data_IF_728301404119
#
_entry.id   IF_728301404119
#
_cell.length_a   1.000
_cell.length_b   1.000
_cell.length_c   1.000
_cell.angle_alpha   90.00
_cell.angle_beta   90.00
_cell.angle_gamma   90.00
#
_symmetry.space_group_name_H-M   'P 1'
#
loop_
_entity.id
_entity.type
_entity.pdbx_description
1 polymer ?
#
# COMPACT_ATOMS: atom_id res chain seq x y z
N UNK A 1 16.69 4.13 8.40
CA UNK A 1 15.16 4.12 7.39
C UNK A 1 15.81 5.74 6.31
N UNK A 2 15.79 5.26 5.33
CA UNK A 2 15.90 6.42 4.44
C UNK A 2 15.09 6.53 3.11
N UNK A 3 14.45 7.73 3.33
CA UNK A 3 12.89 8.63 2.73
C UNK A 3 13.56 9.28 1.56
N UNK A 4 12.89 8.77 0.70
CA UNK A 4 12.61 9.71 -0.86
C UNK A 4 11.53 10.71 -0.40
N UNK A 5 11.69 11.94 -1.81
CA UNK A 5 10.66 12.97 -1.34
C UNK A 5 9.51 12.57 -1.82
N UNK A 6 8.24 13.28 -1.30
CA UNK A 6 7.14 12.51 -1.61
C UNK A 6 6.10 14.08 -2.05
N UNK A 7 5.96 14.09 -3.45
CA UNK A 7 5.60 15.03 -4.21
C UNK A 7 4.21 15.67 -4.21
N UNK A 8 3.30 14.72 -3.94
CA UNK A 8 2.00 14.38 -4.05
C UNK A 8 0.82 13.27 -2.86
N UNK A 9 -0.41 14.07 -2.59
CA UNK A 9 -0.83 13.30 -2.05
C UNK A 9 -1.49 12.32 -3.26
N UNK A 10 -2.13 10.94 -2.67
CA UNK A 10 -2.98 10.19 -3.37
C UNK A 10 -4.34 10.37 -3.25
N UNK A 11 -5.58 10.85 -4.29
CA UNK A 11 -6.84 11.29 -4.34
C UNK A 11 -7.61 9.88 -4.96
N UNK A 12 -8.03 8.99 -3.47
CA UNK A 12 -8.16 7.81 -4.05
C UNK A 12 -9.25 6.74 -5.19
N UNK A 13 -10.56 8.33 -5.25
CA UNK A 13 -11.33 7.85 -5.90
C UNK A 13 -11.22 8.26 -7.16
N UNK A 14 -10.04 9.45 -8.15
CA UNK A 14 -9.02 9.52 -9.19
C UNK A 14 -8.91 8.50 -9.66
N UNK A 15 -8.11 8.14 -8.43
CA UNK A 15 -6.75 6.92 -8.82
C UNK A 15 -7.92 5.45 -8.88
N UNK A 16 -8.81 5.66 -8.17
CA UNK A 16 -9.86 4.28 -9.25
C UNK A 16 -10.45 4.88 -10.10
N UNK A 17 -10.85 5.93 -10.79
CA UNK A 17 -11.20 6.14 -11.98
C UNK A 17 -10.35 5.55 -12.95
N UNK A 18 -8.99 6.30 -12.67
CA UNK A 18 -7.95 6.23 -13.48
C UNK A 18 -7.72 4.29 -14.07
N UNK A 19 -7.79 3.94 -13.02
CA UNK A 19 -7.40 2.05 -13.44
C UNK A 19 -8.99 1.38 -13.89
N UNK A 20 -9.98 2.07 -13.78
CA UNK A 20 -11.43 1.59 -14.07
C UNK A 20 -10.92 2.43 -15.32
N UNK A 21 -10.63 3.38 -16.05
CA UNK A 21 -10.57 3.95 -17.55
C UNK A 21 -9.85 2.89 -18.07
N UNK A 22 -8.64 2.36 -17.93
CA UNK A 22 -7.88 0.89 -18.21
C UNK A 22 -8.75 -0.32 -18.68
N UNK A 23 -10.12 -0.37 -18.70
CA UNK A 23 -11.03 -1.45 -18.77
C UNK A 23 -11.13 -1.06 -20.41
N UNK A 24 -11.68 0.45 -20.90
CA UNK A 24 -11.94 0.83 -22.12
C UNK A 24 -11.04 1.50 -22.62
N UNK A 25 -10.38 1.72 -22.38
CA UNK A 25 -8.81 2.54 -23.23
C UNK A 25 -7.65 1.55 -22.89
N UNK A 26 -7.02 0.70 -23.87
CA UNK A 26 -5.44 0.76 -23.46
C UNK A 26 -4.54 1.30 -23.83
N UNK A 27 -4.67 2.60 -24.37
CA UNK A 27 -3.31 3.54 -24.84
C UNK A 27 -3.02 4.13 -23.70
N UNK A 28 -1.68 4.11 -23.64
CA UNK A 28 -1.04 4.77 -22.79
C UNK A 28 -1.20 6.63 -22.70
N UNK A 29 -1.01 6.81 -23.89
CA UNK A 29 -1.31 8.51 -23.58
C UNK A 29 -2.71 9.05 -23.58
N UNK A 30 -3.16 8.19 -23.97
CA UNK A 30 -4.87 8.30 -23.61
C UNK A 30 -5.32 8.17 -22.01
N UNK A 31 -4.56 7.44 -21.47
CA UNK A 31 -4.53 7.64 -20.28
C UNK A 31 -3.94 8.27 -19.46
N UNK A 32 -2.70 8.82 -20.05
CA UNK A 32 -2.08 10.26 -19.15
C UNK A 32 -3.15 11.45 -19.41
N UNK A 33 -3.61 11.65 -20.81
CA UNK A 33 -4.74 12.94 -20.83
C UNK A 33 -6.04 12.02 -19.86
N UNK A 34 -6.35 11.53 -19.90
CA UNK A 34 -7.46 11.00 -18.91
C UNK A 34 -7.18 11.67 -17.23
N UNK A 35 -5.75 11.28 -17.14
CA UNK A 35 -5.23 11.29 -15.69
C UNK A 35 -5.14 13.05 -15.50
N UNK A 36 -4.57 13.36 -16.30
CA UNK A 36 -4.48 14.88 -16.32
C UNK A 36 -5.72 15.55 -16.27
N UNK A 37 -6.93 15.29 -16.87
CA UNK A 37 -8.32 16.16 -16.50
C UNK A 37 -9.25 15.91 -16.02
N UNK A 38 -9.01 14.38 -14.89
CA UNK A 38 -9.62 14.39 -13.80
C UNK A 38 -9.04 14.37 -12.13
N UNK A 39 -7.59 15.08 -12.02
CA UNK A 39 -6.80 15.29 -11.02
C UNK A 39 -7.35 16.37 -10.50
N UNK A 40 -7.41 16.29 -9.31
CA UNK A 40 -8.05 17.60 -7.88
C UNK A 40 -6.68 18.53 -8.24
N UNK A 41 -5.67 18.46 -8.77
CA UNK A 41 -4.47 19.16 -8.52
C UNK A 41 -4.07 20.26 -9.80
N UNK A 42 -3.42 21.28 -9.42
CA UNK A 42 -2.73 22.05 -10.59
C UNK A 42 -1.83 21.36 -11.45
N UNK A 43 -1.52 22.17 -12.76
CA UNK A 43 -1.11 20.89 -13.89
C UNK A 43 0.35 20.64 -13.48
N UNK A 44 0.85 21.28 -12.63
CA UNK A 44 2.50 20.59 -12.04
C UNK A 44 2.31 19.37 -11.34
N UNK A 45 1.69 19.51 -10.49
CA UNK A 45 1.01 18.32 -9.26
C UNK A 45 0.94 17.46 -10.12
N UNK A 46 -0.52 17.53 -11.14
CA UNK A 46 -1.01 16.54 -11.87
C UNK A 46 0.35 15.44 -12.77
N UNK A 47 0.93 16.04 -13.20
CA UNK A 47 2.00 15.81 -13.89
C UNK A 47 2.86 14.71 -13.40
N UNK A 48 3.59 14.89 -12.34
CA UNK A 48 4.45 14.34 -11.04
C UNK A 48 3.15 12.90 -10.47
N UNK A 49 2.03 13.62 -10.09
CA UNK A 49 1.00 12.58 -9.87
C UNK A 49 1.09 11.15 -10.84
N UNK A 50 0.55 11.59 -12.04
CA UNK A 50 0.34 10.91 -13.40
C UNK A 50 1.75 9.81 -13.57
N UNK A 51 3.06 10.42 -12.92
CA UNK A 51 3.91 9.51 -13.68
C UNK A 51 4.16 8.62 -13.04
N UNK A 52 3.80 8.80 -11.53
CA UNK A 52 4.36 8.09 -10.09
C UNK A 52 2.55 7.04 -10.25
N UNK A 53 1.74 7.79 -10.69
CA UNK A 53 0.51 6.82 -11.40
C UNK A 53 0.83 5.18 -12.31
N UNK A 54 1.53 5.75 -13.13
CA UNK A 54 1.82 5.07 -14.40
C UNK A 54 3.10 3.92 -13.89
N UNK A 55 3.94 4.53 -12.97
CA UNK A 55 4.87 3.88 -12.16
C UNK A 55 4.39 2.91 -11.35
N UNK A 56 3.60 2.83 -10.77
CA UNK A 56 2.43 2.18 -9.27
C UNK A 56 2.30 0.92 -10.21
N UNK A 57 0.81 1.79 -11.31
CA UNK A 57 -0.13 0.54 -11.50
C UNK A 57 -0.38 0.33 -13.04
N UNK A 58 0.78 0.56 -13.87
CA UNK A 58 0.98 0.37 -15.19
C UNK A 58 1.86 -0.14 -16.07
N UNK A 59 1.47 -1.37 -16.13
CA UNK A 59 2.28 -2.20 -17.13
C UNK A 59 2.29 -2.01 -18.58
N UNK A 60 3.10 -1.88 -19.56
CA UNK A 60 2.91 -1.34 -21.20
C UNK A 60 3.40 -2.68 -21.83
N UNK A 61 3.42 -2.82 -23.21
CA UNK A 61 3.80 -3.16 -24.43
C UNK A 61 3.62 -2.14 -25.37
N UNK A 62 5.03 -1.37 -25.72
CA UNK A 62 5.15 -0.44 -26.57
C UNK A 62 3.95 0.62 -26.13
N UNK A 63 2.95 1.39 -26.99
CA UNK A 63 1.98 2.32 -26.44
C UNK A 63 0.63 1.58 -25.67
N UNK A 64 0.55 0.59 -25.83
CA UNK A 64 -0.46 -0.55 -25.28
C UNK A 64 -0.68 -1.05 -23.71
N UNK A 65 -1.43 -0.60 -22.67
CA UNK A 65 -1.27 -1.00 -21.18
C UNK A 65 -1.74 -2.44 -21.42
N UNK A 66 -1.12 -3.28 -20.44
CA UNK A 66 -0.90 -4.43 -20.45
C UNK A 66 -2.01 -4.06 -19.01
N UNK A 67 -3.63 -5.32 -19.47
CA UNK A 67 -4.65 -5.31 -17.88
C UNK A 67 -4.07 -6.58 -17.06
N UNK A 68 -3.07 -5.97 -16.45
CA UNK A 68 -2.05 -6.85 -15.49
C UNK A 68 -2.80 -7.38 -14.43
N UNK A 69 -2.81 -8.70 -13.84
CA UNK A 69 -3.28 -8.90 -12.57
C UNK A 69 -3.66 -8.04 -11.41
N UNK A 70 -2.61 -6.72 -11.18
CA UNK A 70 -3.31 -6.15 -10.26
C UNK A 70 -4.57 -4.64 -11.09
N UNK A 71 -4.34 -4.42 -12.28
CA UNK A 71 -5.10 -3.59 -12.80
C UNK A 71 -6.73 -4.46 -12.33
N UNK A 72 -6.55 -5.86 -13.15
CA UNK A 72 -7.47 -6.43 -13.01
C UNK A 72 -8.58 -6.67 -12.06
N UNK A 73 -7.86 -6.79 -10.45
CA UNK A 73 -8.35 -7.25 -9.70
C UNK A 73 -9.30 -6.15 -8.93
N UNK A 74 -7.96 -4.89 -8.90
CA UNK A 74 -9.07 -3.54 -8.64
C UNK A 74 -10.12 -2.92 -9.42
N UNK A 75 -10.34 -3.59 -10.80
CA UNK A 75 -11.47 -3.48 -10.85
C UNK A 75 -12.44 -4.66 -11.59
N UNK A 76 -12.01 -5.51 -11.15
CA UNK A 76 -13.14 -6.44 -11.07
C UNK A 76 -13.59 -6.83 -9.37
N UNK A 77 -13.39 -6.08 -8.58
CA UNK A 77 -13.65 -6.28 -7.25
C UNK A 77 -14.48 -5.08 -7.01
N UNK A 78 -15.89 -5.38 -6.51
CA UNK A 78 -17.00 -4.60 -6.03
C UNK A 78 -16.44 -3.94 -4.96
N UNK A 79 -15.93 -4.24 -3.75
CA UNK A 79 -15.88 -3.74 -2.52
C UNK A 79 -14.44 -2.12 -2.99
N UNK A 80 -15.28 -0.97 -2.35
CA UNK A 80 -14.55 0.17 -2.40
C UNK A 80 -13.35 0.36 -1.24
N UNK A 81 -13.81 -0.56 -0.09
CA UNK A 81 -12.52 -0.33 0.95
C UNK A 81 -11.32 -1.73 0.51
N UNK A 82 -11.59 -2.74 -0.15
CA UNK A 82 -10.72 -3.75 -1.02
C UNK A 82 -9.86 -3.10 -1.66
N UNK A 83 -10.52 -2.08 -2.67
CA UNK A 83 -9.93 -1.43 -3.85
C UNK A 83 -8.88 -0.21 -2.91
N UNK A 84 -9.06 -0.05 -2.19
CA UNK A 84 -8.35 1.07 -1.15
C UNK A 84 -7.08 0.85 -0.68
N UNK A 85 -7.85 -0.34 0.14
CA UNK A 85 -6.33 -1.15 1.03
C UNK A 85 -5.33 -1.36 -0.02
N UNK A 86 -5.78 -2.33 -1.20
CA UNK A 86 -4.70 -2.84 -2.36
C UNK A 86 -3.95 -1.31 -2.93
N UNK A 87 -4.13 -0.11 -3.04
CA UNK A 87 -3.72 1.01 -3.55
C UNK A 87 -2.97 1.56 -2.01
N UNK A 88 -3.11 1.59 -1.04
CA UNK A 88 -2.22 1.90 0.33
C UNK A 88 -1.08 0.98 0.06
N UNK A 89 -1.41 -0.29 -0.11
CA UNK A 89 -0.42 -1.52 -0.15
C UNK A 89 0.97 -0.94 -1.28
N UNK A 90 0.23 -0.67 -2.43
CA UNK A 90 0.89 -0.10 -3.54
C UNK A 90 1.41 0.92 -3.30
N UNK A 91 0.82 1.89 -2.77
CA UNK A 91 1.53 3.11 -2.35
C UNK A 91 3.23 3.18 -1.21
N UNK A 92 2.48 2.24 0.12
CA UNK A 92 3.26 1.78 0.95
C UNK A 92 5.05 0.96 0.39
N UNK A 93 4.76 -0.21 -0.64
CA UNK A 93 5.38 -0.77 -1.34
C UNK A 93 6.39 0.23 -2.70
N UNK A 94 5.78 1.13 -3.01
CA UNK A 94 6.29 1.90 -4.02
C UNK A 94 7.03 3.73 -3.44
N UNK A 95 6.80 3.69 -1.81
CA UNK A 95 7.23 5.50 -1.74
C UNK A 95 7.62 4.55 -0.03
N UNK A 96 9.05 4.83 -0.41
CA UNK A 96 9.34 5.00 0.99
C UNK A 96 8.97 5.94 1.71
N UNK A 97 8.64 7.21 1.67
CA UNK A 97 7.97 8.19 2.68
C UNK A 97 7.16 7.83 3.48
N UNK A 98 6.20 6.67 2.84
CA UNK A 98 4.91 6.21 3.61
C UNK A 98 5.68 4.55 4.32
N UNK A 99 5.99 3.85 3.26
CA UNK A 99 6.51 2.17 3.77
C UNK A 99 7.38 2.38 4.91
N UNK A 100 8.14 3.41 4.95
CA UNK A 100 9.26 3.17 5.83
C UNK A 100 8.81 4.05 7.10
N UNK A 101 7.66 5.39 7.22
CA UNK A 101 7.37 5.79 8.45
C UNK A 101 6.05 4.80 9.08
N UNK A 102 5.05 3.95 8.16
CA UNK A 102 4.76 2.86 8.96
C UNK A 102 5.40 1.45 9.48
N UNK A 103 6.51 1.15 8.87
CA UNK A 103 7.59 0.29 9.56
C UNK A 103 8.00 0.75 11.01
N UNK A 104 8.10 2.43 10.82
CA UNK A 104 8.81 2.72 12.12
C UNK A 104 7.93 2.58 13.48
N UNK A 105 6.22 2.94 12.85
CA UNK A 105 5.55 2.73 13.92
C UNK A 105 4.88 1.24 14.15
N UNK A 106 5.58 0.42 13.29
CA UNK A 106 4.89 -1.31 13.44
C UNK A 106 5.94 -1.61 14.46
N UNK A 107 7.35 -0.92 14.05
CA UNK A 107 8.88 -1.80 14.94
C UNK A 107 8.98 -0.75 16.15
N UNK A 108 7.86 0.52 17.32
CA UNK A 108 7.72 0.86 17.99
C UNK A 108 8.78 2.01 17.77
N UNK A 109 9.59 2.32 16.64
CA UNK A 109 10.61 3.34 16.61
C UNK A 109 9.82 4.71 16.63
N UNK A 110 8.50 4.83 16.24
CA UNK A 110 7.67 6.09 16.29
C UNK A 110 6.94 5.64 17.42
N UNK A 111 6.11 6.09 18.54
CA UNK A 111 5.38 6.27 19.44
C UNK A 111 4.05 6.00 18.83
N UNK A 112 2.96 5.62 19.25
CA UNK A 112 1.71 5.14 18.61
C UNK A 112 1.19 6.58 19.03
N UNK A 113 1.49 7.76 19.85
CA UNK A 113 1.13 9.15 20.07
C UNK A 113 2.47 9.98 19.90
N UNK A 114 2.02 10.75 18.42
CA UNK A 114 3.75 11.50 18.79
C UNK A 114 2.55 12.80 18.15
N UNK A 115 3.68 13.94 18.71
CA UNK A 115 3.87 15.09 18.89
C UNK A 115 4.22 15.57 17.09
N UNK A 116 3.42 16.59 16.74
CA UNK A 116 4.01 17.18 15.14
C UNK A 116 5.42 17.32 14.71
N UNK A 117 6.15 17.87 15.98
CA UNK A 117 7.32 18.03 15.84
C UNK A 117 8.21 16.73 15.94
N UNK A 118 8.26 16.00 16.77
CA UNK A 118 8.62 15.26 16.71
C UNK A 118 8.77 13.75 15.72
N UNK A 119 7.32 13.29 15.65
CA UNK A 119 6.80 13.23 13.68
C UNK A 119 7.86 13.92 12.50
N UNK A 120 8.17 15.06 12.82
CA UNK A 120 8.94 15.61 11.61
C UNK A 120 10.13 15.49 11.85
N UNK A 121 10.90 15.37 13.13
CA UNK A 121 12.37 14.83 13.20
C UNK A 121 12.26 13.83 12.86
N UNK A 122 11.44 12.80 13.04
CA UNK A 122 11.60 11.50 12.26
C UNK A 122 11.92 11.52 10.75
N UNK A 123 11.14 12.41 9.98
CA UNK A 123 11.43 12.79 8.74
C UNK A 123 12.90 13.22 8.35
N UNK A 124 12.96 13.89 9.30
CA UNK A 124 14.85 15.26 8.98
C UNK A 124 15.48 13.81 9.14
N UNK A 125 15.56 13.16 10.42
CA UNK A 125 16.99 11.91 10.11
C UNK A 125 16.70 10.90 9.30
N UNK A 126 15.97 11.15 8.79
CA UNK A 126 15.59 9.81 7.43
C UNK A 126 15.78 10.47 5.90
N UNK A 127 15.67 11.54 6.09
CA UNK A 127 15.99 12.55 4.86
C UNK A 127 17.61 13.28 4.95
N UNK A 128 18.63 12.55 5.47
CA UNK A 128 20.29 13.48 5.84
C UNK A 128 20.13 14.43 4.93
N UNK A 129 20.03 14.39 3.34
CA UNK A 129 20.75 15.08 2.33
C UNK A 129 19.63 16.03 1.78
N UNK A 130 18.31 15.99 2.59
CA UNK A 130 17.22 16.65 1.59
C UNK A 130 17.01 18.45 2.14
N UNK A 131 16.76 19.08 1.37
CA UNK A 131 15.97 20.64 1.68
C UNK A 131 15.18 20.40 2.79
N UNK A 132 15.34 21.35 4.13
CA UNK A 132 14.41 21.62 4.69
C UNK A 132 13.04 21.77 4.67
N UNK A 133 12.78 22.39 3.31
CA UNK A 133 11.59 22.65 2.41
C UNK A 133 11.09 21.13 1.92
N UNK A 134 12.14 20.09 1.27
CA UNK A 134 11.57 19.47 0.75
C UNK A 134 11.41 18.13 2.18
N UNK A 135 11.74 18.10 3.02
CA UNK A 135 11.59 17.51 4.00
C UNK A 135 10.28 17.78 5.04
N UNK A 136 9.92 18.96 5.00
CA UNK A 136 8.29 19.55 5.41
C UNK A 136 7.25 19.50 4.03
N UNK A 137 7.88 19.31 3.01
CA UNK A 137 7.00 19.11 2.01
C UNK A 137 6.51 17.20 2.02
N UNK A 138 7.48 16.38 2.21
CA UNK A 138 7.03 15.42 2.42
C UNK A 138 6.62 14.97 3.63
N UNK A 139 7.22 15.15 4.34
CA UNK A 139 6.15 15.12 6.14
C UNK A 139 4.62 15.25 5.54
N UNK A 140 4.49 16.91 5.00
CA UNK A 140 3.14 17.16 5.06
C UNK A 140 2.29 16.28 3.87
N UNK A 141 3.16 15.32 3.05
CA UNK A 141 2.21 14.46 1.90
C UNK A 141 2.41 12.88 2.84
N UNK A 142 2.87 13.04 3.30
CA UNK A 142 2.82 11.31 3.54
C UNK A 142 1.96 11.78 5.30
N UNK A 143 2.01 12.63 5.76
CA UNK A 143 0.67 12.58 6.91
C UNK A 143 -0.15 12.55 6.12
N UNK A 144 -0.71 13.08 5.61
CA UNK A 144 -2.10 13.68 4.69
C UNK A 144 -2.62 11.72 4.01
N UNK A 145 -1.19 11.18 3.98
CA UNK A 145 -1.81 10.16 3.01
C UNK A 145 -2.17 8.99 4.06
N UNK A 146 -1.57 9.19 5.18
CA UNK A 146 -1.57 8.48 6.39
C UNK A 146 -2.78 8.67 6.71
N UNK A 147 -3.80 9.65 6.81
CA UNK A 147 -4.72 10.48 7.61
C UNK A 147 -5.90 9.82 6.66
N UNK A 148 -5.98 9.82 5.35
CA UNK A 148 -6.60 9.46 4.21
C UNK A 148 -6.59 8.04 3.93
N UNK A 149 -5.53 6.84 4.22
CA UNK A 149 -5.71 5.64 4.67
C UNK A 149 -6.56 5.45 6.47
N UNK A 150 -6.51 6.17 6.91
CA UNK A 150 -7.10 6.06 8.31
C UNK A 150 -5.84 5.33 9.00
N UNK A 151 -4.66 5.60 9.02
CA UNK A 151 -3.73 5.00 9.91
C UNK A 151 -3.00 6.11 10.76
N UNK A 152 -2.88 7.61 10.53
CA UNK A 152 -3.02 8.30 11.32
C UNK A 152 -4.34 9.11 11.45
N UNK A 153 -4.82 9.43 12.79
CA UNK A 153 -5.41 10.32 12.85
C UNK A 153 -4.74 11.98 13.46
N UNK A 154 -5.44 12.85 13.67
CA UNK A 154 -5.20 14.07 14.39
C UNK A 154 -5.58 14.80 15.47
N UNK A 155 -5.28 14.76 16.24
CA UNK A 155 -6.02 15.80 17.36
C UNK A 155 -5.29 16.99 18.01
N UNK A 156 -5.70 17.78 18.70
CA UNK A 156 -4.74 18.93 19.42
C UNK A 156 -5.15 18.80 20.81
N UNK A 157 -3.72 18.88 21.35
CA UNK A 157 -4.17 18.57 22.87
C UNK A 157 -4.46 20.09 23.75
N UNK A 158 -5.20 19.18 24.32
CA UNK A 158 -6.16 20.64 24.84
C UNK A 158 -5.09 21.32 25.73
N UNK A 159 -4.50 21.20 26.26
CA UNK A 159 -3.34 21.73 27.55
C UNK A 159 -2.43 22.68 26.75
N UNK A 160 -2.01 21.70 25.57
CA UNK A 160 -0.62 22.79 24.66
C UNK A 160 -0.95 23.18 23.36
N UNK A 161 -2.45 22.83 23.16
CA UNK A 161 -2.69 23.31 21.36
C UNK A 161 -1.67 22.26 20.12
N UNK A 162 -1.27 22.01 21.07
CA UNK A 162 -0.04 21.35 19.97
C UNK A 162 -0.75 20.26 19.04
N UNK A 163 -0.55 20.43 17.67
CA UNK A 163 -1.35 18.72 16.96
C UNK A 163 -0.44 17.71 17.28
N UNK A 164 -1.33 16.66 17.59
CA UNK A 164 -0.64 15.41 17.87
C UNK A 164 -1.58 14.26 16.83
N UNK A 165 -0.23 13.25 16.40
CA UNK A 165 -1.04 12.25 15.44
C UNK A 165 -1.07 11.08 16.57
N UNK A 166 -2.05 10.10 16.26
CA UNK A 166 -2.66 9.09 17.14
C UNK A 166 -2.52 7.74 15.84
N UNK A 167 -1.87 7.16 16.20
CA UNK A 167 -1.82 5.61 14.99
C UNK A 167 -3.19 5.02 15.50
N UNK A 168 -3.87 4.35 14.53
CA UNK A 168 -4.88 3.51 14.30
C UNK A 168 -4.09 2.00 14.73
N UNK A 169 -4.46 1.78 15.86
CA UNK A 169 -3.98 0.00 15.91
C UNK A 169 -4.79 -0.54 16.01
N UNK A 170 -6.49 -0.35 15.54
CA UNK A 170 -7.48 -1.08 15.26
C UNK A 170 -8.33 -1.29 13.75
N UNK A 171 -6.76 -1.17 12.70
CA UNK A 171 -7.10 -1.60 11.10
C UNK A 171 -7.61 -3.17 11.27
N UNK A 172 -8.63 -2.97 10.13
CA UNK A 172 -9.54 -4.14 9.73
C UNK A 172 -9.67 -3.81 8.27
N UNK A 173 -8.63 -4.38 7.54
CA UNK A 173 -8.61 -4.62 5.52
C UNK A 173 -9.76 -5.54 5.57
N UNK A 174 -10.26 -5.70 4.18
CA UNK A 174 -10.91 -6.52 4.18
C UNK A 174 -9.71 -8.06 3.29
N UNK A 175 -10.32 -9.50 3.90
CA UNK A 175 -9.29 -10.36 3.72
C UNK A 175 -9.03 -10.71 2.46
N UNK A 176 -10.17 -10.38 1.07
CA UNK A 176 -9.59 -10.59 -0.17
C UNK A 176 -8.59 -9.45 -0.88
N UNK A 177 -8.37 -8.30 0.22
CA UNK A 177 -7.26 -7.48 0.37
C UNK A 177 -5.59 -7.61 0.64
N UNK A 178 -6.01 -8.55 1.60
CA UNK A 178 -4.63 -9.11 2.24
C UNK A 178 -3.99 -10.28 1.92
N UNK A 179 -5.19 -11.46 1.40
CA UNK A 179 -4.54 -12.15 0.56
C UNK A 179 -4.12 -11.56 -0.91
N UNK A 180 -4.74 -10.69 -1.50
CA UNK A 180 -3.98 -10.43 -2.79
C UNK A 180 -2.41 -9.59 -2.51
N UNK A 181 -2.50 -8.78 -1.35
CA UNK A 181 -1.30 -7.92 -1.16
C UNK A 181 0.18 -9.17 -0.94
N UNK A 182 -0.75 -10.14 -0.04
CA UNK A 182 0.51 -11.61 0.42
C UNK A 182 0.77 -12.17 -1.08
N UNK A 183 -0.05 -12.14 -1.75
CA UNK A 183 0.65 -12.60 -2.98
C UNK A 183 0.93 -11.84 -3.82
N UNK A 184 0.89 -10.31 -3.80
CA UNK A 184 2.14 -9.72 -4.48
C UNK A 184 3.03 -9.34 -4.00
N UNK A 185 3.04 -9.36 -3.07
CA UNK A 185 4.92 -9.42 -2.21
C UNK A 185 5.43 -10.66 -2.53
N UNK A 186 5.02 -11.43 -2.29
CA UNK A 186 5.75 -13.10 -1.93
C UNK A 186 5.76 -13.26 -3.69
N UNK A 187 5.11 -13.15 -4.83
CA UNK A 187 5.19 -13.68 -5.97
C UNK A 187 5.89 -13.13 -6.99
N UNK A 188 5.48 -11.46 -7.02
CA UNK A 188 5.59 -10.72 -7.97
C UNK A 188 7.00 -9.88 -7.14
N UNK A 189 6.83 -9.31 -5.80
CA UNK A 189 8.32 -8.51 -5.34
C UNK A 189 9.40 -9.40 -4.99
N UNK A 190 8.94 -10.85 -4.27
CA UNK A 190 9.97 -11.23 -3.95
C UNK A 190 10.49 -12.52 -4.49
N UNK A 191 9.43 -13.20 -5.66
CA UNK A 191 9.82 -14.18 -6.23
C UNK A 191 9.88 -15.67 -5.32
N UNK A 192 8.77 -15.39 -4.31
CA UNK A 192 9.16 -16.67 -3.32
C UNK A 192 7.84 -17.74 -2.97
N UNK A 193 7.46 -18.63 -3.96
CA UNK A 193 6.25 -19.16 -3.74
C UNK A 193 6.76 -19.75 -2.32
N UNK A 194 7.74 -20.70 -1.39
CA UNK A 194 7.63 -21.19 -0.29
C UNK A 194 7.99 -20.46 0.71
N UNK A 195 7.70 -19.29 1.01
CA UNK A 195 8.56 -18.90 2.32
C UNK A 195 8.22 -19.24 3.62
N UNK A 196 9.74 -19.32 4.61
CA UNK A 196 9.53 -19.85 5.79
C UNK A 196 8.12 -18.55 6.66
N UNK A 197 7.81 -19.32 7.47
CA UNK A 197 6.64 -18.86 8.31
C UNK A 197 6.93 -17.66 9.07
N UNK A 198 8.55 -17.40 9.24
CA UNK A 198 8.86 -16.28 10.21
C UNK A 198 8.50 -15.06 9.18
N UNK A 199 9.12 -15.43 8.13
CA UNK A 199 9.45 -14.53 6.48
C UNK A 199 7.62 -13.95 6.30
N UNK A 200 6.73 -15.19 6.65
CA UNK A 200 5.38 -14.55 6.36
C UNK A 200 4.94 -13.71 7.47
N UNK A 201 5.41 -13.79 8.54
CA UNK A 201 4.49 -13.23 9.63
C UNK A 201 5.36 -11.97 10.24
N UNK A 202 6.33 -11.73 9.26
CA UNK A 202 7.37 -10.46 9.05
C UNK A 202 7.17 -9.62 8.08
N UNK A 203 6.21 -9.88 6.93
CA UNK A 203 6.14 -9.71 6.10
C UNK A 203 5.38 -7.88 5.91
N UNK A 204 5.48 -7.47 5.01
CA UNK A 204 5.69 -5.90 4.75
C UNK A 204 4.00 -5.71 4.42
N UNK A 205 3.49 -6.65 3.71
CA UNK A 205 1.79 -6.66 4.12
C UNK A 205 1.16 -6.15 5.48
N UNK A 206 2.18 -7.31 6.41
CA UNK A 206 1.11 -7.09 8.00
C UNK A 206 2.12 -5.95 8.31
N UNK A 207 3.00 -5.55 8.04
CA UNK A 207 3.80 -4.03 8.87
C UNK A 207 3.04 -2.85 8.72
N UNK A 208 2.40 -2.75 6.92
CA UNK A 208 1.88 -1.72 6.55
C UNK A 208 0.44 -1.47 6.96
N UNK A 209 -0.05 -2.60 7.38
CA UNK A 209 -1.40 -2.50 8.12
C UNK A 209 -1.20 -2.85 9.82
N UNK A 210 -0.09 -2.59 10.54
CA UNK A 210 0.07 -2.55 11.53
C UNK A 210 -0.32 -3.52 12.38
N UNK A 211 -0.23 -5.23 11.94
CA UNK A 211 -1.10 -5.92 12.45
C UNK A 211 -0.54 -6.63 13.68
N UNK A 212 -1.35 -6.84 14.59
CA UNK A 212 -0.82 -7.57 15.85
C UNK A 212 -0.79 -9.16 15.25
N UNK A 213 0.00 -9.59 16.42
CA UNK A 213 0.16 -11.06 15.99
C UNK A 213 -1.22 -11.95 15.81
N UNK A 214 -2.30 -11.63 16.89
CA UNK A 214 -3.45 -12.32 16.70
C UNK A 214 -4.58 -11.96 15.62
N UNK A 215 -4.10 -10.61 15.02
CA UNK A 215 -4.85 -10.40 13.61
C UNK A 215 -4.37 -11.10 12.19
N UNK A 216 -2.84 -11.13 12.42
CA UNK A 216 -2.31 -11.97 11.57
C UNK A 216 -2.73 -13.46 11.39
N UNK A 217 -2.74 -13.75 12.87
CA UNK A 217 -2.97 -15.29 12.72
C UNK A 217 -4.17 -15.51 12.17
N UNK A 218 -5.62 -14.74 12.39
CA UNK A 218 -6.74 -14.78 11.66
C UNK A 218 -6.80 -14.62 10.54
N UNK A 219 -6.01 -13.83 9.69
CA UNK A 219 -6.17 -13.70 8.33
C UNK A 219 -5.50 -14.92 7.51
N UNK A 220 -4.34 -15.35 8.09
CA UNK A 220 -3.68 -16.67 7.78
C UNK A 220 -4.86 -17.79 7.72
N UNK A 221 -5.41 -17.84 8.81
CA UNK A 221 -6.32 -18.88 8.94
C UNK A 221 -7.49 -18.98 7.72
N UNK A 222 -8.07 -17.94 7.66
CA UNK A 222 -9.05 -17.82 6.46
C UNK A 222 -8.17 -18.13 5.54
N UNK A 223 -7.40 -17.86 4.96
CA UNK A 223 -6.70 -17.57 3.92
C UNK A 223 -5.89 -19.53 3.36
N UNK A 224 -5.60 -20.33 4.61
CA UNK A 224 -5.32 -21.31 5.06
C UNK A 224 -7.26 -22.06 4.81
N UNK A 225 -7.70 -21.62 5.06
CA UNK A 225 -9.07 -22.28 5.69
C UNK A 225 -9.65 -22.24 3.78
N UNK A 226 -9.29 -21.45 3.41
CA UNK A 226 -9.80 -21.49 2.14
C UNK A 226 -9.04 -22.10 0.78
N UNK A 227 -7.83 -22.48 1.18
CA UNK A 227 -7.14 -23.56 0.12
C UNK A 227 -5.95 -22.21 -0.56
N UNK A 228 -5.85 -21.05 0.14
CA UNK A 228 -5.31 -20.24 -1.11
C UNK A 228 -3.76 -20.58 -0.76
N UNK A 229 -3.69 -20.81 0.59
CA UNK A 229 -2.34 -21.16 0.95
C UNK A 229 -1.90 -22.55 1.86
N UNK A 230 -0.93 -23.15 1.68
CA UNK A 230 -0.75 -24.54 2.55
C UNK A 230 0.06 -24.12 3.34
N UNK A 231 0.02 -24.60 4.37
CA UNK A 231 1.48 -24.69 5.92
C UNK A 231 1.76 -25.97 6.04
N UNK A 232 3.07 -26.09 5.75
CA UNK A 232 4.30 -27.30 6.04
C UNK A 232 5.21 -27.01 6.91
N UNK A 233 5.14 -28.45 8.14
CA UNK A 233 5.86 -28.36 8.92
C UNK A 233 6.57 -29.89 8.89
N UNK A 234 7.81 -29.36 8.69
CA UNK A 234 8.33 -30.50 8.22
C UNK A 234 10.36 -30.64 9.45
N UNK A 235 10.11 -31.36 10.24
CA UNK A 235 11.81 -31.38 11.20
C UNK A 235 12.25 -30.36 11.82
N UNK A 236 11.34 -29.27 12.23
CA UNK A 236 11.24 -28.35 12.86
C UNK A 236 11.56 -26.60 11.79
N UNK A 237 11.52 -27.39 10.48
CA UNK A 237 11.29 -26.38 9.16
C UNK A 237 9.82 -25.79 9.19
N UNK A 238 9.26 -24.61 8.94
CA UNK A 238 7.45 -24.71 9.23
C UNK A 238 7.95 -23.15 8.12
N UNK A 239 6.82 -23.74 7.05
CA UNK A 239 6.73 -23.10 5.51
C UNK A 239 5.18 -22.91 4.78
N UNK A 240 4.90 -21.88 4.69
CA UNK A 240 3.84 -21.71 3.99
C UNK A 240 3.97 -21.88 2.25
N UNK A 241 2.67 -22.70 2.00
CA UNK A 241 3.27 -22.83 -0.31
C UNK A 241 1.66 -22.12 -0.47
N UNK A 242 2.00 -21.01 -1.56
CA UNK A 242 0.95 -19.79 -2.25
C UNK A 242 0.73 -21.29 -3.08
N UNK A 243 -1.12 -21.47 -3.07
CA UNK A 243 -1.25 -22.52 -3.72
C UNK A 243 -1.60 -22.25 -5.48
N UNK A 244 -1.39 -20.80 -5.88
CA UNK A 244 -1.57 -20.41 -7.22
C UNK A 244 0.12 -19.93 -7.01
N UNK A 245 0.42 -20.45 -8.29
CA UNK A 245 1.73 -20.34 -9.25
C UNK A 245 1.50 -18.52 -9.72
N UNK A 246 0.63 -18.29 -9.76
CA UNK A 246 0.42 -16.71 -10.78
C UNK A 246 -0.57 -15.53 -9.75
N UNK A 247 -0.43 -14.40 -10.26
CA UNK A 247 -1.41 -13.77 -9.23
C UNK A 247 -2.56 -13.70 -10.42
N UNK A 248 -2.30 -13.80 -11.99
CA UNK A 248 -3.50 -14.46 -12.73
C UNK A 248 -3.87 -14.99 -12.38
N UNK A 249 -3.61 -16.49 -11.83
CA UNK A 249 -4.75 -17.59 -11.06
C UNK A 249 -5.11 -17.47 -10.09
N UNK A 250 -4.59 -16.20 -9.32
CA UNK A 250 -5.09 -16.52 -7.82
C UNK A 250 -6.22 -14.72 -8.30
N UNK A 251 -6.07 -14.21 -9.27
CA UNK A 251 -7.14 -13.13 -9.58
C UNK A 251 -8.31 -13.87 -10.06
N UNK A 252 -8.24 -14.66 -10.67
CA UNK A 252 -9.17 -15.40 -11.87
C UNK A 252 -9.74 -16.18 -10.36
N UNK A 253 -9.14 -16.46 -9.83
CA UNK A 253 -10.21 -17.36 -8.34
C UNK A 253 -11.16 -16.79 -7.46
N UNK A 254 -10.38 -15.68 -7.30
CA UNK A 254 -11.04 -14.48 -6.03
C UNK A 254 -12.37 -13.89 -7.37
N UNK A 255 -12.37 -13.44 -8.35
CA UNK A 255 -13.36 -12.67 -9.01
C UNK A 255 -14.43 -13.77 -9.37
N UNK A 256 -13.91 -15.08 -9.41
CA UNK A 256 -14.93 -16.00 -10.09
C UNK A 256 -15.71 -16.60 -9.15
N UNK A 257 -15.59 -16.72 -7.69
CA UNK A 257 -15.85 -17.13 -6.16
C UNK A 257 -16.98 -15.66 -5.54
N UNK A 258 -17.39 -14.89 -6.18
CA UNK A 258 -18.28 -14.45 -6.26
C UNK A 258 -19.57 -14.02 -7.08
#
# INVERSE_FOLDING_TARGET
>A
MNIESLPERIPIEETIRAIEYVKYERNIEKLKSYVDDIMPFGEKTTVKYRNKFIQRFIEVTGEEIIYSPLLRFINEIDNFQTKKDIIYFIVCSTSSAVGEIVKAFNDKKIPEIVDSEELLEAFTKSMKDAKESSIKKTYSVSTTILTDFNILSSKKDEDTKNKKYILNTNLRPNNEAILFNLYYEFIKIKGNKMPEEEAVLDCDTFKYFLMSNLMKKRYLKWIMDKGYIEHYVMGGNSKYQFAYDTLDLLVEKVISND
#
